data_IF_763563417584
#
_entry.id   IF_763563417584
#
_cell.length_a   1.000
_cell.length_b   1.000
_cell.length_c   1.000
_cell.angle_alpha   90.00
_cell.angle_beta   90.00
_cell.angle_gamma   90.00
#
_symmetry.space_group_name_H-M   'P 1'
#
loop_
_entity.id
_entity.type
_entity.pdbx_description
1 polymer ?
#
# COMPACT_ATOMS: atom_id res chain seq x y z
N UNK A 1 13.66 9.62 -4.86
CA UNK A 1 12.48 9.10 -5.20
C UNK A 1 12.70 9.42 -7.21
N UNK A 2 12.82 8.27 -8.12
CA UNK A 2 13.10 8.39 -9.12
C UNK A 2 12.30 8.65 -10.10
N UNK A 3 12.18 9.08 -11.19
CA UNK A 3 11.82 9.91 -12.75
C UNK A 3 10.44 8.89 -12.91
N UNK A 4 10.49 7.74 -12.76
CA UNK A 4 9.55 6.40 -12.97
C UNK A 4 8.60 6.41 -12.02
N UNK A 5 8.84 6.58 -10.33
CA UNK A 5 8.10 6.50 -9.18
C UNK A 5 7.08 7.55 -9.18
N UNK A 6 7.66 9.10 -10.03
CA UNK A 6 6.94 10.38 -9.88
C UNK A 6 5.92 10.24 -11.06
N UNK A 7 6.40 10.13 -12.58
CA UNK A 7 5.81 9.46 -13.81
C UNK A 7 4.59 8.56 -13.10
N UNK A 8 4.71 7.75 -12.61
CA UNK A 8 3.71 6.64 -11.88
C UNK A 8 2.58 7.07 -11.12
N UNK A 9 2.94 8.39 -10.05
CA UNK A 9 2.55 8.83 -8.99
C UNK A 9 1.46 10.18 -9.95
N UNK A 10 1.43 10.78 -10.86
CA UNK A 10 1.32 11.74 -11.61
C UNK A 10 -0.42 10.84 -12.18
N UNK A 11 0.35 10.05 -12.89
CA UNK A 11 -0.88 9.12 -13.93
C UNK A 11 -2.04 8.75 -12.64
N UNK A 12 -1.23 7.69 -11.83
CA UNK A 12 -2.04 7.44 -11.04
C UNK A 12 -3.00 8.27 -9.43
N UNK A 13 -2.66 9.34 -9.71
CA UNK A 13 -3.30 11.02 -9.26
C UNK A 13 -4.56 10.89 -9.69
N UNK A 14 -4.76 10.42 -11.09
CA UNK A 14 -5.97 10.37 -12.32
C UNK A 14 -6.86 9.45 -11.08
N UNK A 15 -8.23 9.77 -10.57
CA UNK A 15 -8.86 8.83 -10.44
C UNK A 15 -9.38 7.90 -11.30
N UNK A 16 -9.20 8.15 -12.50
CA UNK A 16 -9.74 6.72 -13.49
C UNK A 16 -8.30 5.71 -13.33
N UNK A 17 -7.61 6.35 -13.76
CA UNK A 17 -6.43 5.38 -13.68
C UNK A 17 -6.41 4.52 -12.03
N UNK A 18 -6.49 4.78 -10.89
CA UNK A 18 -6.11 4.73 -9.50
C UNK A 18 -7.40 3.40 -9.55
N UNK A 19 -8.87 3.41 -10.37
CA UNK A 19 -9.77 2.93 -10.24
C UNK A 19 -9.68 1.68 -11.07
N UNK A 20 -8.75 1.98 -12.14
CA UNK A 20 -8.55 0.90 -13.14
C UNK A 20 -7.56 -0.36 -12.81
N UNK A 21 -6.41 0.45 -12.25
CA UNK A 21 -5.34 0.06 -11.31
C UNK A 21 -6.06 -1.38 -9.99
N UNK A 22 -6.84 -0.31 -9.51
CA UNK A 22 -7.40 -1.40 -8.50
C UNK A 22 -8.18 -2.00 -8.63
N UNK A 23 -8.98 -2.50 -9.50
CA UNK A 23 -9.90 -3.29 -10.59
C UNK A 23 -8.95 -4.06 -10.91
N UNK A 24 -7.66 -3.98 -11.63
CA UNK A 24 -7.14 -4.98 -12.33
C UNK A 24 -6.28 -5.83 -11.18
N UNK A 25 -5.89 -5.33 -10.20
CA UNK A 25 -4.81 -6.00 -9.78
C UNK A 25 -5.19 -6.24 -8.42
N UNK A 26 -5.83 -6.09 -7.74
CA UNK A 26 -6.51 -6.48 -6.00
C UNK A 26 -7.28 -7.97 -6.27
N UNK A 27 -6.95 -8.71 -5.33
CA UNK A 27 -7.39 -9.69 -5.13
C UNK A 27 -9.57 -9.70 -5.02
N UNK A 28 -9.94 -10.46 -5.92
CA UNK A 28 -11.18 -10.57 -6.04
C UNK A 28 -11.77 -10.49 -4.86
N UNK A 29 -11.64 -10.98 -3.85
CA UNK A 29 -12.49 -11.47 -2.30
C UNK A 29 -12.11 -9.66 -1.38
N UNK A 30 -11.03 -9.12 -1.52
CA UNK A 30 -11.21 -7.41 -1.33
C UNK A 30 -11.55 -6.61 -2.40
N UNK A 31 -11.13 -6.53 -3.82
CA UNK A 31 -12.06 -5.77 -4.17
C UNK A 31 -13.47 -5.45 -4.57
N UNK A 32 -13.90 -6.32 -4.56
CA UNK A 32 -15.43 -6.92 -4.30
C UNK A 32 -16.12 -6.17 -2.98
N UNK A 33 -15.23 -5.73 -1.96
CA UNK A 33 -15.82 -5.09 -0.62
C UNK A 33 -15.90 -4.08 -1.12
N UNK A 34 -14.53 -3.18 -1.96
CA UNK A 34 -14.91 -1.64 -1.96
C UNK A 34 -15.92 -0.87 -3.34
N UNK A 35 -16.39 0.18 -2.61
CA UNK A 35 -16.95 0.71 -3.77
C UNK A 35 -16.30 2.09 -4.71
N UNK A 36 -15.36 1.35 -5.08
CA UNK A 36 -14.50 2.06 -6.72
C UNK A 36 -14.69 3.50 -6.83
N UNK A 37 -15.86 3.58 -7.42
CA UNK A 37 -16.16 4.65 -7.99
C UNK A 37 -16.73 5.59 -6.86
N UNK A 38 -16.68 5.42 -5.66
CA UNK A 38 -16.45 6.08 -4.46
C UNK A 38 -14.81 6.85 -4.47
N UNK A 39 -13.96 6.54 -4.83
CA UNK A 39 -12.60 6.78 -4.45
C UNK A 39 -12.13 8.06 -5.21
N UNK A 40 -11.62 8.74 -4.15
CA UNK A 40 -11.14 9.90 -3.59
C UNK A 40 -9.99 10.45 -3.52
N UNK A 41 -8.64 11.17 -3.93
CA UNK A 41 -7.83 11.44 -3.80
C UNK A 41 -7.45 11.95 -2.29
N UNK A 42 -6.77 11.29 -1.23
CA UNK A 42 -6.53 12.62 -0.32
C UNK A 42 -4.85 13.21 -0.22
N UNK A 43 -5.56 14.37 -0.42
CA UNK A 43 -4.48 15.29 -0.83
C UNK A 43 -3.67 15.74 0.66
N UNK A 44 -3.88 15.22 1.86
CA UNK A 44 -3.00 15.02 3.42
C UNK A 44 -1.41 14.42 2.77
N UNK A 45 -0.37 15.30 3.35
CA UNK A 45 0.54 14.23 3.73
C UNK A 45 0.76 13.38 4.88
N UNK A 46 1.00 12.18 4.43
CA UNK A 46 1.05 11.67 5.68
C UNK A 46 2.56 10.99 6.16
N UNK A 47 3.13 11.31 5.30
CA UNK A 47 4.87 11.16 5.65
C UNK A 47 5.69 11.90 5.64
N UNK A 48 6.68 11.80 6.52
CA UNK A 48 8.03 12.91 6.46
C UNK A 48 9.07 12.43 5.63
N UNK A 49 9.96 13.61 5.38
CA UNK A 49 11.03 13.42 4.31
C UNK A 49 11.87 12.02 4.41
N UNK A 50 11.73 11.38 5.34
CA UNK A 50 12.35 10.12 5.10
C UNK A 50 11.62 8.88 4.44
N UNK A 51 10.63 9.30 4.67
CA UNK A 51 9.70 8.34 3.83
C UNK A 51 9.48 8.81 2.51
N UNK A 52 9.58 9.94 2.13
CA UNK A 52 9.64 10.38 1.24
C UNK A 52 10.46 10.09 0.11
N UNK A 53 11.72 9.66 0.19
CA UNK A 53 12.56 9.19 -0.18
C UNK A 53 12.45 7.36 -0.74
N UNK A 54 11.57 6.54 -0.23
CA UNK A 54 11.49 5.49 -0.37
C UNK A 54 10.40 5.13 -1.60
N UNK A 55 9.05 5.45 -1.31
CA UNK A 55 8.12 5.55 -1.77
C UNK A 55 7.31 6.69 -2.78
N UNK A 56 6.82 6.64 -3.89
CA UNK A 56 5.46 7.63 -4.13
C UNK A 56 4.34 7.31 -3.22
N UNK A 57 3.59 8.11 -2.58
CA UNK A 57 2.63 7.73 -1.67
C UNK A 57 1.37 8.07 -2.58
N UNK A 58 0.38 7.29 -2.90
CA UNK A 58 -0.85 8.07 -2.80
C UNK A 58 -2.18 6.99 -1.80
N UNK A 59 -2.94 7.95 -1.31
CA UNK A 59 -3.81 7.90 -0.53
C UNK A 59 -5.22 7.92 -1.18
N UNK A 60 -5.87 7.29 -0.79
CA UNK A 60 -7.29 7.16 -1.79
C UNK A 60 -8.43 6.91 -0.40
N UNK A 61 -9.43 7.98 -0.01
CA UNK A 61 -10.41 7.48 0.93
C UNK A 61 -11.04 6.78 0.03
N UNK A 62 -11.91 5.56 -0.09
CA UNK A 62 -12.70 4.69 -0.38
C UNK A 62 -13.87 4.72 0.14
N UNK A 63 -15.32 3.95 0.02
CA UNK A 63 -16.53 3.72 1.18
C UNK A 63 -16.20 2.18 0.69
N UNK A 64 -16.38 1.11 1.94
CA UNK A 64 -16.74 0.06 1.65
C UNK A 64 -18.60 -0.22 1.26
N UNK A 65 -18.53 -1.08 0.23
CA UNK A 65 -20.46 -1.20 0.30
C UNK A 65 -21.58 -2.17 1.44
N UNK A 66 -20.12 -2.58 2.35
CA UNK A 66 -20.85 -3.27 3.42
C UNK A 66 -21.38 -1.96 4.28
N UNK A 67 -20.34 -0.97 5.00
CA UNK A 67 -20.37 0.20 5.86
C UNK A 67 -19.05 0.52 6.09
N UNK A 68 -18.58 1.68 6.44
CA UNK A 68 -17.80 2.30 6.81
C UNK A 68 -16.89 2.86 5.40
N UNK A 69 -15.67 3.43 6.28
CA UNK A 69 -14.50 3.94 5.35
C UNK A 69 -13.24 3.38 5.13
N UNK A 70 -12.54 3.26 4.20
CA UNK A 70 -11.27 3.05 4.02
C UNK A 70 -10.44 3.40 3.15
N UNK A 71 -8.82 3.79 3.96
CA UNK A 71 -8.03 4.10 2.89
C UNK A 71 -7.18 3.38 2.39
N UNK A 72 -6.85 3.62 1.07
CA UNK A 72 -6.26 2.55 0.10
C UNK A 72 -5.21 3.44 0.05
N UNK A 73 -3.23 2.64 0.86
CA UNK A 73 -2.96 3.23 0.51
C UNK A 73 -1.78 2.61 -0.33
N UNK A 74 -1.33 3.28 -1.78
CA UNK A 74 -0.61 2.79 -2.53
C UNK A 74 0.94 3.66 -2.29
N UNK A 75 1.83 2.10 -2.32
CA UNK A 75 2.99 2.44 -2.33
C UNK A 75 3.60 1.91 -3.56
N UNK A 76 4.54 2.64 -4.58
CA UNK A 76 4.99 2.36 -5.38
C UNK A 76 6.42 1.65 -5.41
N UNK A 77 6.83 0.49 -5.05
CA UNK A 77 8.19 0.65 -5.24
C UNK A 77 9.04 -0.04 -6.44
N UNK A 78 10.30 1.19 -6.91
CA UNK A 78 10.89 0.63 -8.27
C UNK A 78 12.40 0.38 -7.82
N UNK A 79 12.47 -0.65 -7.37
CA UNK A 79 14.15 -0.80 -6.92
C UNK A 79 14.18 -2.42 -7.16
N UNK A 80 15.65 -2.35 -8.00
CA UNK A 80 16.60 -3.41 -7.58
C UNK A 80 16.82 -4.03 -6.27
N UNK A 81 16.63 -2.78 -5.56
CA UNK A 81 16.88 -3.59 -3.84
C UNK A 81 15.52 -3.56 -3.09
N UNK A 82 15.43 -5.06 -2.38
CA UNK A 82 14.30 -5.01 -1.92
C UNK A 82 14.65 -4.19 -0.14
N UNK A 83 13.55 -3.25 0.47
CA UNK A 83 13.84 -3.06 1.76
C UNK A 83 14.50 -4.50 2.60
N UNK A 84 15.37 -3.69 3.76
CA UNK A 84 15.76 -4.83 4.67
C UNK A 84 14.26 -5.33 5.61
N UNK A 85 13.18 -4.52 5.58
CA UNK A 85 12.25 -4.71 6.59
C UNK A 85 11.06 -3.91 5.78
N UNK A 86 10.29 -4.15 4.51
CA UNK A 86 9.12 -3.89 4.24
C UNK A 86 7.91 -3.58 5.31
N UNK A 87 7.97 -4.00 5.59
CA UNK A 87 6.82 -4.10 7.18
C UNK A 87 7.10 -3.11 8.49
N UNK A 88 7.96 -3.14 8.73
CA UNK A 88 8.56 -1.86 9.70
C UNK A 88 8.20 -0.31 8.73
N UNK A 89 8.30 -0.33 7.43
CA UNK A 89 7.80 0.61 6.77
C UNK A 89 6.18 0.98 6.79
N UNK A 90 6.00 0.08 6.13
CA UNK A 90 3.78 -0.08 6.16
C UNK A 90 3.55 0.53 7.51
N UNK A 91 3.94 -0.28 8.39
CA UNK A 91 3.51 0.24 10.08
C UNK A 91 3.97 1.42 9.75
N UNK A 92 4.56 2.33 10.32
CA UNK A 92 5.29 3.75 10.39
C UNK A 92 4.49 4.74 9.80
N UNK A 93 3.81 3.75 8.01
CA UNK A 93 2.97 4.65 7.52
C UNK A 93 1.71 4.86 7.95
N UNK A 94 1.16 3.50 8.32
CA UNK A 94 -0.21 3.38 9.03
C UNK A 94 -0.49 4.16 9.80
N UNK A 95 0.69 3.91 11.21
CA UNK A 95 0.62 5.02 12.22
C UNK A 95 0.75 6.55 12.24
N UNK A 96 1.39 6.88 10.82
CA UNK A 96 1.38 7.85 10.92
C UNK A 96 -0.08 8.77 10.30
N UNK A 97 -0.81 8.23 9.45
CA UNK A 97 -2.17 8.58 9.52
C UNK A 97 -2.71 8.57 10.21
N UNK A 98 -2.91 7.20 11.56
CA UNK A 98 -3.74 7.12 12.11
C UNK A 98 -3.37 8.35 13.39
N UNK A 99 -1.97 8.66 13.26
CA UNK A 99 -1.50 9.81 14.08
C UNK A 99 -1.71 11.18 14.07
N UNK A 100 -2.30 11.47 12.87
CA UNK A 100 -3.21 11.89 11.94
C UNK A 100 -4.52 12.43 12.46
N UNK A 101 -5.39 10.99 12.15
CA UNK A 101 -6.43 11.03 12.43
C UNK A 101 -6.91 11.57 13.88
N UNK A 102 -5.64 11.06 14.92
CA UNK A 102 -5.89 10.96 16.48
C UNK A 102 -5.88 12.14 16.55
N UNK A 103 -4.96 13.00 16.50
CA UNK A 103 -4.85 14.59 16.08
C UNK A 103 -5.97 15.33 16.43
N UNK A 104 -6.35 15.22 14.82
CA UNK A 104 -7.64 15.65 14.26
C UNK A 104 -9.37 15.38 15.17
N UNK A 105 -9.29 14.33 15.98
CA UNK A 105 -10.30 13.50 16.81
C UNK A 105 -10.93 12.78 15.73
N UNK A 106 -10.81 12.64 14.71
CA UNK A 106 -11.44 11.59 13.89
C UNK A 106 -11.26 10.47 14.21
N UNK A 107 -12.10 9.20 13.52
CA UNK A 107 -12.19 7.93 14.28
C UNK A 107 -11.14 7.04 13.26
N UNK A 108 -10.00 6.48 13.62
CA UNK A 108 -9.40 5.57 12.90
C UNK A 108 -9.59 4.69 11.91
N UNK A 109 -9.81 5.48 10.52
CA UNK A 109 -9.63 4.77 9.40
C UNK A 109 -9.21 3.13 9.37
N UNK A 110 -9.82 2.06 8.73
CA UNK A 110 -9.16 0.66 8.19
C UNK A 110 -8.19 1.34 6.92
N UNK A 111 -7.04 0.84 7.17
CA UNK A 111 -5.57 1.28 5.99
C UNK A 111 -5.98 -0.03 5.26
N UNK A 112 -5.82 0.22 4.38
CA UNK A 112 -5.35 -1.21 2.83
C UNK A 112 -4.25 -0.79 2.35
N UNK A 113 -3.32 -1.19 3.19
CA UNK A 113 -1.45 -1.00 2.37
C UNK A 113 -1.05 -1.75 0.97
N UNK A 114 -1.01 -1.39 0.17
CA UNK A 114 -0.77 -1.91 -0.91
C UNK A 114 0.51 -1.32 -1.98
N UNK A 115 1.72 -2.65 -2.04
CA UNK A 115 2.76 -2.70 -2.54
C UNK A 115 2.75 -3.02 -4.46
N UNK A 116 2.71 -1.86 -4.63
CA UNK A 116 3.31 -2.18 -6.51
C UNK A 116 4.98 -2.65 -6.64
N UNK A 117 5.14 -3.51 -6.84
CA UNK A 117 6.19 -4.00 -6.79
C UNK A 117 6.76 -3.91 -8.50
N UNK A 118 7.65 -3.17 -9.17
CA UNK A 118 8.53 -3.38 -10.23
C UNK A 118 10.01 -3.60 -10.28
N UNK A 119 9.98 -4.59 -10.37
CA UNK A 119 11.90 -5.06 -10.13
C UNK A 119 12.70 -6.59 -10.96
N UNK A 120 13.78 -6.18 -10.83
CA UNK A 120 14.52 -7.60 -11.63
C UNK A 120 14.37 -8.88 -11.21
N UNK A 121 13.72 -8.95 -9.58
CA UNK A 121 13.59 -10.38 -8.80
C UNK A 121 12.48 -10.67 -8.36
N UNK A 122 11.87 -11.63 -8.18
CA UNK A 122 10.74 -12.03 -7.65
C UNK A 122 10.52 -11.80 -6.34
N UNK A 123 9.59 -11.09 -6.35
CA UNK A 123 9.16 -10.53 -4.73
C UNK A 123 8.27 -11.54 -4.10
N UNK A 124 9.16 -12.00 -2.52
CA UNK A 124 7.51 -13.40 -2.02
C UNK A 124 7.53 -12.41 -0.77
N UNK A 125 6.25 -12.16 -0.88
CA UNK A 125 6.01 -12.06 0.61
C UNK A 125 6.01 -12.54 1.91
N UNK A 126 6.76 -11.94 3.10
CA UNK A 126 6.69 -12.90 4.22
C UNK A 126 5.86 -12.03 5.56
N UNK A 127 5.36 -12.67 5.72
CA UNK A 127 4.23 -12.40 7.29
C UNK A 127 5.21 -11.99 8.25
N UNK A 128 4.38 -10.42 8.85
CA UNK A 128 5.77 -9.89 9.87
C UNK A 128 5.61 -11.00 10.82
N UNK A 129 5.23 -12.07 11.69
CA UNK A 129 5.07 -13.22 12.28
C UNK A 129 6.87 -13.77 11.38
N UNK A 130 6.75 -13.64 10.34
CA UNK A 130 8.18 -14.80 9.81
C UNK A 130 9.54 -14.16 10.46
N UNK A 131 9.54 -12.77 10.43
CA UNK A 131 10.58 -12.07 11.01
C UNK A 131 10.96 -12.85 13.04
N UNK A 132 10.15 -13.06 13.30
CA UNK A 132 10.84 -13.72 14.41
C UNK A 132 10.41 -14.99 14.53
N UNK A 133 11.11 -16.03 13.67
CA UNK A 133 10.81 -17.28 13.51
C UNK A 133 11.79 -18.17 14.59
N UNK A 134 12.14 -17.33 15.89
CA UNK A 134 13.01 -18.31 16.38
C UNK A 134 12.29 -18.33 17.85
N UNK A 135 10.61 -17.87 17.84
CA UNK A 135 9.89 -17.69 18.42
C UNK A 135 8.81 -18.23 18.61
N UNK A 136 8.53 -19.64 18.90
CA UNK A 136 7.83 -21.30 18.49
C UNK A 136 6.38 -21.29 19.77
N UNK A 137 7.03 -20.55 20.85
CA UNK A 137 5.70 -20.31 21.95
C UNK A 137 4.35 -19.66 21.06
N UNK A 138 3.37 -19.96 21.02
CA UNK A 138 1.90 -19.23 20.32
C UNK A 138 1.58 -18.74 21.54
N UNK A 139 1.66 -18.49 22.89
CA UNK A 139 1.41 -17.81 23.86
C UNK A 139 2.19 -16.44 23.93
N UNK A 140 3.22 -16.35 23.05
CA UNK A 140 4.10 -15.63 22.86
C UNK A 140 3.99 -14.50 21.47
N UNK A 141 3.36 -15.46 20.43
CA UNK A 141 3.26 -15.19 19.20
C UNK A 141 2.15 -13.93 19.00
N UNK A 142 1.00 -14.22 20.27
CA UNK A 142 0.27 -13.32 20.10
C UNK A 142 0.80 -11.83 20.41
N UNK A 143 1.33 -11.74 21.13
CA UNK A 143 1.98 -10.23 20.84
C UNK A 143 2.62 -9.28 19.87
N UNK A 144 3.11 -10.22 18.93
CA UNK A 144 3.58 -10.17 17.74
C UNK A 144 2.42 -9.00 16.39
N UNK A 145 2.73 -7.99 16.33
CA UNK A 145 1.21 -7.53 15.19
C UNK A 145 1.13 -8.22 14.15
N UNK A 146 -0.30 -8.46 13.81
CA UNK A 146 -0.88 -8.42 12.63
C UNK A 146 -0.86 -7.94 11.52
N UNK A 147 -0.32 -7.66 10.69
CA UNK A 147 -0.37 -6.39 9.55
C UNK A 147 -0.79 -7.17 8.10
N UNK A 148 -1.19 -6.69 7.54
CA UNK A 148 -1.37 -7.15 6.16
C UNK A 148 -1.31 -6.41 5.45
N UNK A 149 -0.62 -6.76 3.96
CA UNK A 149 -0.64 -5.96 2.73
C UNK A 149 -0.85 -6.75 1.35
N UNK A 150 -1.49 -5.89 0.26
CA UNK A 150 -1.67 -6.73 -1.12
C UNK A 150 -0.23 -6.11 -2.06
N UNK A 151 0.63 -7.13 -1.91
CA UNK A 151 1.59 -7.25 -2.89
C UNK A 151 1.09 -7.15 -4.37
N UNK A 152 1.14 -6.36 -5.46
CA UNK A 152 0.96 -6.73 -6.34
C UNK A 152 2.15 -6.52 -7.49
N UNK A 153 3.08 -7.92 -8.06
CA UNK A 153 3.72 -7.75 -8.76
C UNK A 153 3.40 -7.27 -10.39
N UNK A 154 3.81 -5.69 -10.85
CA UNK A 154 3.52 -5.48 -11.85
C UNK A 154 4.46 -5.07 -13.26
N UNK A 155 5.46 -6.20 -12.73
CA UNK A 155 6.85 -6.60 -13.73
C UNK A 155 6.47 -6.90 -15.31
N UNK A 156 5.13 -7.56 -15.27
CA UNK A 156 4.57 -7.98 -16.70
C UNK A 156 4.20 -7.14 -17.21
N UNK A 157 3.60 -5.88 -16.86
CA UNK A 157 2.54 -5.13 -17.36
C UNK A 157 3.40 -3.84 -18.35
N UNK A 158 4.82 -4.00 -18.23
CA UNK A 158 5.59 -2.77 -18.82
C UNK A 158 6.17 -3.44 -20.41
N UNK A 159 5.73 -4.87 -20.44
CA UNK A 159 6.00 -5.38 -21.94
C UNK A 159 5.56 -5.31 -23.30
N UNK A 160 4.29 -4.94 -23.13
CA UNK A 160 2.95 -4.88 -23.48
C UNK A 160 2.85 -2.84 -23.90
N UNK A 161 3.27 -2.16 -22.86
CA UNK A 161 3.25 -1.09 -23.21
C UNK A 161 4.19 0.44 -23.94
N UNK A 162 5.45 -0.63 -24.44
CA UNK A 162 6.65 -0.09 -24.80
C UNK A 162 6.64 -0.34 -26.68
N UNK A 163 5.64 -0.92 -27.14
CA UNK A 163 5.70 -1.62 -28.38
C UNK A 163 4.00 -0.89 -29.11
N UNK A 164 3.89 0.60 -29.06
CA UNK A 164 2.91 1.29 -29.94
C UNK A 164 3.82 2.62 -30.04
#
# INVERSE_FOLDING_TARGET
MNELSKLFREIESIKENAMDLVQGTFPKNISSKLDIPTMTLDNTSYIDEKLQEYYSDLVYNCKLKSSGDVKITILFEHKSYKPANEYLQLLRYMLNIWTIQENNKEKLSLILPVIFYHGTTKWEKKYFLEYFDDIEDSDLQQFIPVIEYILTDITKFNDELIND
#
